data_IF_918200203547
#
_entry.id   IF_918200203547
#
_cell.length_a   1.000
_cell.length_b   1.000
_cell.length_c   1.000
_cell.angle_alpha   90.00
_cell.angle_beta   90.00
_cell.angle_gamma   90.00
#
_symmetry.space_group_name_H-M   'P 1'
#
loop_
_entity.id
_entity.type
_entity.pdbx_description
1 polymer ?
#
# COMPACT_ATOMS: atom_id res chain seq x y z
N UNK A 1 -2.69 -28.41 -19.11
CA UNK A 1 -3.10 -27.24 -18.70
C UNK A 1 -2.97 -26.13 -19.55
N UNK A 2 -4.06 -25.59 -19.11
CA UNK A 2 -4.25 -24.18 -19.55
C UNK A 2 -3.39 -23.42 -19.38
N UNK A 3 -2.85 -23.15 -20.31
CA UNK A 3 -1.54 -21.70 -19.75
C UNK A 3 -2.40 -20.35 -19.70
N UNK A 4 -1.92 -20.42 -18.30
CA UNK A 4 -2.88 -18.82 -17.92
C UNK A 4 -2.60 -17.88 -18.32
N UNK A 5 -2.98 -17.53 -19.15
CA UNK A 5 -2.89 -16.27 -19.70
C UNK A 5 -2.33 -15.01 -18.64
N UNK A 6 -1.16 -14.06 -18.90
CA UNK A 6 -0.75 -13.61 -17.94
C UNK A 6 -1.35 -12.29 -17.80
N UNK A 7 -2.01 -11.87 -16.92
CA UNK A 7 -3.34 -10.79 -16.91
C UNK A 7 -3.18 -9.57 -16.51
N UNK A 8 -2.53 -8.81 -17.57
CA UNK A 8 -2.06 -7.58 -17.75
C UNK A 8 -2.49 -6.31 -16.85
N UNK A 9 -4.19 -6.64 -16.88
CA UNK A 9 -4.58 -5.82 -15.81
C UNK A 9 -4.11 -5.35 -14.83
N UNK A 10 -3.81 -6.76 -13.71
CA UNK A 10 -3.40 -6.65 -12.79
C UNK A 10 -2.05 -6.14 -12.28
N UNK A 11 -1.12 -6.12 -12.96
CA UNK A 11 0.27 -6.11 -13.38
C UNK A 11 0.01 -4.04 -13.55
N UNK A 12 -0.97 -4.04 -14.49
CA UNK A 12 -1.17 -2.10 -14.43
C UNK A 12 -1.68 -1.34 -13.10
N UNK A 13 -2.70 -2.72 -12.51
CA UNK A 13 -3.13 -2.36 -11.51
C UNK A 13 -2.15 -1.80 -10.26
N UNK A 14 -1.18 -2.93 -9.95
CA UNK A 14 0.15 -3.08 -9.34
C UNK A 14 0.48 -1.21 -9.12
N UNK A 15 0.91 -1.42 -10.90
CA UNK A 15 1.97 -0.17 -11.18
C UNK A 15 1.58 1.03 -10.97
N UNK A 16 0.04 1.26 -11.46
CA UNK A 16 -1.02 2.37 -10.74
C UNK A 16 -0.60 2.40 -9.26
N UNK A 17 -1.24 1.64 -9.07
CA UNK A 17 -0.84 2.07 -6.68
C UNK A 17 0.63 2.40 -6.83
N UNK A 18 1.49 1.95 -7.34
CA UNK A 18 2.84 2.60 -6.73
C UNK A 18 2.99 3.88 -7.50
N UNK A 19 3.24 3.83 -8.76
CA UNK A 19 2.95 5.32 -9.32
C UNK A 19 2.58 6.51 -8.16
N UNK A 20 1.01 6.01 -8.15
CA UNK A 20 0.58 6.82 -6.90
C UNK A 20 0.50 7.16 -6.09
N UNK A 21 1.34 5.94 -5.12
CA UNK A 21 2.21 5.97 -3.89
C UNK A 21 3.27 6.76 -3.96
N UNK A 22 3.96 6.97 -4.96
CA UNK A 22 5.15 7.98 -4.90
C UNK A 22 4.87 9.38 -5.18
N UNK A 23 3.67 9.68 -5.68
CA UNK A 23 3.26 11.20 -6.28
C UNK A 23 2.61 11.62 -5.00
N UNK A 24 1.80 10.41 -4.09
CA UNK A 24 1.34 11.27 -2.92
C UNK A 24 2.35 11.33 -1.68
N UNK A 25 3.54 10.34 -1.75
CA UNK A 25 4.68 10.45 -0.82
C UNK A 25 5.72 11.57 -0.95
N UNK A 26 5.66 11.80 -2.50
CA UNK A 26 6.84 13.16 -2.77
C UNK A 26 6.26 14.04 -3.58
N UNK A 27 5.53 15.11 -2.48
CA UNK A 27 4.95 16.28 -3.26
C UNK A 27 6.32 17.06 -2.67
N UNK A 28 6.57 18.35 -3.44
CA UNK A 28 7.36 19.03 -3.48
C UNK A 28 7.58 20.11 -2.26
N UNK A 29 6.29 20.63 -1.68
CA UNK A 29 5.44 21.19 -0.73
C UNK A 29 4.71 20.64 -0.08
N UNK A 30 4.75 20.31 1.39
CA UNK A 30 3.86 19.74 2.37
C UNK A 30 2.73 20.93 2.12
N UNK A 31 2.87 22.12 2.03
CA UNK A 31 1.68 23.75 2.42
C UNK A 31 1.07 23.95 0.88
N UNK A 32 1.75 23.16 -0.35
CA UNK A 32 0.89 23.49 -1.49
C UNK A 32 1.01 21.59 -1.99
N UNK A 33 -0.31 21.18 -1.76
CA UNK A 33 -1.12 20.08 -2.39
C UNK A 33 -2.35 19.97 -2.74
N UNK A 34 -2.74 19.92 -3.98
CA UNK A 34 -3.88 19.59 -3.97
C UNK A 34 -4.92 18.50 -3.26
N UNK A 35 -6.23 18.65 -3.17
CA UNK A 35 -6.93 18.15 -1.69
C UNK A 35 -6.99 16.39 -2.19
N UNK A 36 -7.31 16.56 -3.89
CA UNK A 36 -7.38 14.91 -4.24
C UNK A 36 -5.95 13.65 -3.94
N UNK A 37 -5.19 14.78 -3.69
CA UNK A 37 -3.61 14.20 -3.27
C UNK A 37 -3.10 14.06 -1.35
N UNK A 38 -4.11 14.95 -1.04
CA UNK A 38 -4.05 14.95 0.61
C UNK A 38 -4.36 14.02 1.57
N UNK A 39 -4.24 13.14 2.22
CA UNK A 39 -4.92 12.35 2.79
C UNK A 39 -5.93 12.56 3.76
N UNK A 40 -7.29 11.84 4.26
CA UNK A 40 -8.07 12.61 4.99
C UNK A 40 -7.71 12.82 6.12
N UNK A 41 -8.06 13.73 6.97
CA UNK A 41 -7.09 14.26 8.12
C UNK A 41 -7.75 13.10 9.27
N UNK A 42 -8.34 12.48 9.76
CA UNK A 42 -8.84 11.29 10.45
C UNK A 42 -9.57 9.93 10.06
N UNK A 43 -10.94 10.80 9.81
CA UNK A 43 -12.18 9.94 9.21
C UNK A 43 -12.17 10.20 7.66
N UNK A 44 -12.92 9.53 6.84
CA UNK A 44 -12.80 9.16 5.64
C UNK A 44 -12.05 8.81 4.82
N UNK A 45 -12.19 8.88 3.48
CA UNK A 45 -11.28 8.21 2.35
C UNK A 45 -11.18 9.26 1.10
N UNK A 46 -10.06 9.62 0.96
CA UNK A 46 -9.63 10.19 0.14
C UNK A 46 -8.91 9.31 -1.08
N UNK A 47 -8.89 9.74 -2.54
CA UNK A 47 -8.12 8.66 -3.45
C UNK A 47 -6.40 8.50 -2.95
N UNK A 48 -5.99 8.78 -2.13
CA UNK A 48 -4.20 8.97 -1.77
C UNK A 48 -5.19 8.22 -0.58
N UNK A 49 -5.99 7.65 -0.14
CA UNK A 49 -6.10 6.38 1.32
C UNK A 49 -6.41 5.78 0.63
N UNK A 50 -6.37 5.80 -1.03
CA UNK A 50 -6.82 4.33 -1.19
C UNK A 50 -5.48 3.40 -2.38
N UNK A 51 -4.45 4.32 -1.94
CA UNK A 51 -2.88 3.65 -2.77
C UNK A 51 -2.63 2.37 -1.69
N UNK A 52 -2.82 2.10 -0.72
CA UNK A 52 -1.57 1.55 0.23
C UNK A 52 -2.90 -0.08 0.01
N UNK A 53 -3.97 0.39 0.38
CA UNK A 53 -5.31 -1.36 0.41
C UNK A 53 -4.90 -1.81 -1.25
N UNK A 54 -5.19 -0.67 -2.16
CA UNK A 54 -5.11 -1.17 -3.57
C UNK A 54 -4.06 -2.35 -3.90
N UNK A 55 -2.92 -1.28 -3.15
CA UNK A 55 -1.54 -2.12 -3.24
C UNK A 55 -1.88 -3.64 -2.54
N UNK A 56 -2.29 -3.62 -1.21
CA UNK A 56 -2.27 -4.77 -0.60
C UNK A 56 -3.26 -5.86 -0.98
N UNK A 57 -4.15 -5.60 -1.30
CA UNK A 57 -4.93 -5.96 -2.34
C UNK A 57 -4.36 -6.82 -3.59
N UNK A 58 -3.54 -6.26 -4.28
CA UNK A 58 -3.30 -6.60 -5.60
C UNK A 58 -2.11 -7.57 -4.93
N UNK A 59 -1.31 -7.73 -4.09
CA UNK A 59 -0.52 -8.52 -3.06
C UNK A 59 -1.27 -9.85 -3.36
N UNK A 60 -2.47 -9.95 -2.90
CA UNK A 60 -3.56 -10.99 -2.42
C UNK A 60 -3.49 -11.45 -3.39
N UNK A 61 -4.08 -10.26 -5.13
CA UNK A 61 -4.84 -10.82 -5.90
C UNK A 61 -3.01 -11.96 -6.85
N UNK A 62 -1.98 -11.44 -6.50
CA UNK A 62 -1.32 -11.96 -7.43
C UNK A 62 -0.48 -13.16 -6.30
N UNK A 63 -1.19 -13.45 -4.83
CA UNK A 63 -0.39 -14.44 -4.43
C UNK A 63 -1.70 -15.38 -4.59
N UNK A 64 -2.83 -15.52 -5.50
CA UNK A 64 -3.38 -16.56 -5.68
C UNK A 64 -2.59 -17.54 -6.83
N UNK A 65 -2.26 -16.30 -7.86
CA UNK A 65 -1.40 -17.25 -9.24
C UNK A 65 -0.01 -17.57 -8.70
N UNK A 66 0.92 -16.81 -7.81
CA UNK A 66 2.20 -17.64 -7.11
C UNK A 66 2.17 -19.25 -6.59
N UNK A 67 1.06 -19.29 -5.47
CA UNK A 67 0.53 -20.58 -4.92
C UNK A 67 0.21 -21.38 -6.02
N UNK A 68 -0.67 -21.23 -7.35
CA UNK A 68 -1.04 -22.18 -8.04
C UNK A 68 0.10 -23.49 -8.11
N UNK A 69 1.55 -23.07 -8.31
CA UNK A 69 2.33 -24.00 -8.31
C UNK A 69 2.79 -24.22 -6.79
N UNK A 70 2.25 -24.46 -5.98
CA UNK A 70 2.20 -25.28 -4.63
C UNK A 70 0.81 -26.14 -4.69
N UNK A 71 -0.28 -25.98 -5.71
CA UNK A 71 -1.53 -26.80 -5.62
C UNK A 71 -2.47 -25.95 -4.37
N UNK A 72 -2.47 -24.38 -4.27
CA UNK A 72 -2.81 -24.17 -3.27
C UNK A 72 -2.52 -24.47 -1.86
N UNK A 73 -1.86 -25.41 -1.62
CA UNK A 73 -1.76 -26.18 -0.20
C UNK A 73 -0.29 -25.96 0.68
N UNK A 74 -0.07 -25.80 1.64
CA UNK A 74 0.75 -25.41 2.78
C UNK A 74 2.04 -26.58 2.24
N UNK A 75 3.15 -26.49 2.05
CA UNK A 75 3.95 -27.61 1.92
C UNK A 75 4.98 -27.09 2.62
N UNK A 76 5.79 -27.88 3.25
CA UNK A 76 7.72 -27.02 3.82
C UNK A 76 8.56 -25.88 3.01
N UNK A 77 8.10 -26.47 1.63
CA UNK A 77 9.02 -25.12 0.91
C UNK A 77 8.16 -24.24 0.38
N UNK A 78 6.79 -24.31 0.58
CA UNK A 78 5.79 -23.07 0.15
C UNK A 78 6.06 -22.31 1.75
N UNK A 79 6.09 -22.91 2.87
CA UNK A 79 5.93 -22.34 4.18
C UNK A 79 7.30 -21.54 4.03
N UNK A 80 8.86 -22.17 3.63
CA UNK A 80 9.75 -21.47 3.82
C UNK A 80 10.02 -20.57 2.72
N UNK A 81 9.40 -20.23 1.73
CA UNK A 81 9.45 -18.86 0.55
C UNK A 81 8.92 -18.27 1.07
N UNK A 82 7.72 -18.52 1.61
CA UNK A 82 6.75 -17.11 2.25
C UNK A 82 7.75 -16.56 3.99
N UNK A 83 8.35 -17.35 4.92
CA UNK A 83 9.01 -17.17 5.52
C UNK A 83 10.31 -16.63 5.06
N UNK A 84 10.97 -16.53 3.83
CA UNK A 84 12.18 -15.75 3.62
C UNK A 84 11.85 -14.72 3.19
N UNK A 85 10.13 -14.70 2.07
CA UNK A 85 10.30 -13.42 1.57
C UNK A 85 9.49 -12.37 2.51
N UNK A 86 9.44 -12.88 3.81
CA UNK A 86 8.25 -11.99 4.85
C UNK A 86 9.63 -11.72 5.74
N UNK A 87 10.66 -12.10 5.96
CA UNK A 87 11.87 -11.25 6.68
C UNK A 87 12.13 -10.54 6.18
N UNK A 88 12.96 -10.87 4.20
CA UNK A 88 13.72 -9.97 3.50
C UNK A 88 13.07 -8.72 3.29
N UNK A 89 11.28 -8.76 3.36
CA UNK A 89 10.48 -7.37 2.87
C UNK A 89 10.91 -6.50 4.31
N UNK A 90 10.61 -7.13 5.59
CA UNK A 90 10.59 -6.58 6.63
C UNK A 90 12.09 -6.23 6.83
N UNK A 91 13.03 -7.09 7.03
CA UNK A 91 14.44 -6.36 6.77
C UNK A 91 14.80 -5.30 5.94
N UNK A 92 14.34 -5.08 5.07
CA UNK A 92 14.17 -3.82 3.92
C UNK A 92 13.62 -2.82 4.22
N UNK A 93 12.87 -3.22 4.80
CA UNK A 93 11.83 -1.98 5.72
C UNK A 93 12.15 -1.09 6.64
N UNK A 94 13.01 -1.91 7.48
CA UNK A 94 14.08 -1.69 8.90
C UNK A 94 15.57 -0.89 8.18
N UNK A 95 15.54 -1.18 7.24
CA UNK A 95 17.13 -0.46 6.39
C UNK A 95 16.97 0.70 5.97
N UNK A 96 15.25 0.15 5.25
CA UNK A 96 14.70 2.17 4.48
C UNK A 96 14.71 2.71 5.68
N UNK A 97 13.90 2.64 6.88
CA UNK A 97 13.64 3.68 7.97
C UNK A 97 15.17 3.89 8.47
N UNK A 98 16.00 3.43 8.68
CA UNK A 98 17.43 3.52 9.01
C UNK A 98 18.38 4.46 8.10
N UNK A 99 18.06 4.17 6.85
CA UNK A 99 18.90 5.49 5.74
C UNK A 99 18.14 6.79 6.05
N UNK A 100 19.44 7.37 5.83
CA UNK A 100 21.09 7.20 5.12
C UNK A 100 21.97 6.78 6.21
N UNK A 101 21.43 5.86 6.90
CA UNK A 101 22.44 5.48 8.19
C UNK A 101 23.17 5.87 8.90
N UNK A 102 22.96 7.72 8.98
CA UNK A 102 23.70 8.57 9.59
C UNK A 102 22.78 8.79 10.95
N UNK A 103 23.86 9.08 12.05
CA UNK A 103 22.94 9.41 13.10
C UNK A 103 21.67 8.55 13.71
N UNK A 104 22.01 7.25 13.31
CA UNK A 104 20.71 6.31 13.71
C UNK A 104 20.72 6.38 15.28
N UNK A 105 19.88 7.41 16.07
CA UNK A 105 19.51 7.05 17.55
C UNK A 105 18.52 5.82 17.71
N UNK A 106 18.94 4.95 17.71
CA UNK A 106 18.37 3.56 18.12
C UNK A 106 17.28 3.55 19.21
N UNK A 107 17.32 4.43 20.16
CA UNK A 107 16.28 5.07 21.02
C UNK A 107 14.72 5.61 20.23
N UNK A 108 15.09 5.84 19.38
CA UNK A 108 13.92 6.63 18.61
C UNK A 108 13.62 6.05 17.27
N UNK A 109 13.95 4.94 16.88
CA UNK A 109 14.07 4.50 15.96
C UNK A 109 12.74 3.68 15.41
N UNK A 110 12.20 4.31 14.70
CA UNK A 110 10.63 3.56 14.30
C UNK A 110 11.24 2.32 13.44
N UNK A 111 10.45 1.14 14.06
CA UNK A 111 10.43 0.00 13.78
C UNK A 111 9.35 -0.31 12.52
N UNK A 112 8.32 0.24 12.95
CA UNK A 112 7.02 -0.16 12.33
C UNK A 112 7.15 0.79 10.68
N UNK A 113 6.25 0.33 9.74
CA UNK A 113 6.51 1.03 8.23
C UNK A 113 5.66 0.26 6.97
N UNK A 114 5.35 0.56 6.21
CA UNK A 114 4.56 0.36 5.15
C UNK A 114 4.97 -1.10 4.60
N UNK A 115 6.41 -1.37 4.44
CA UNK A 115 6.81 -2.20 3.92
C UNK A 115 6.81 -3.90 4.75
N UNK A 116 7.11 -3.26 6.53
CA UNK A 116 6.85 -4.39 7.58
C UNK A 116 5.48 -4.47 7.76
N UNK A 117 4.45 -3.89 7.53
CA UNK A 117 3.15 -3.89 7.82
C UNK A 117 2.79 -4.50 6.19
N UNK A 118 3.24 -4.64 5.17
CA UNK A 118 3.21 -5.23 4.23
C UNK A 118 3.90 -7.06 4.18
N UNK A 119 4.77 -7.31 4.59
CA UNK A 119 5.51 -7.73 5.30
C UNK A 119 4.60 -9.12 5.88
N UNK A 120 4.24 -8.34 7.33
CA UNK A 120 3.46 -9.66 7.90
C UNK A 120 1.80 -9.54 7.48
N UNK A 121 1.29 -8.80 6.98
CA UNK A 121 0.46 -9.27 6.15
C UNK A 121 0.19 -10.03 5.18
N UNK A 122 1.18 -10.29 4.10
CA UNK A 122 1.52 -11.09 3.79
C UNK A 122 1.94 -12.41 3.54
N UNK A 123 3.06 -12.15 5.15
CA UNK A 123 3.18 -13.83 5.78
C UNK A 123 2.00 -14.35 6.49
N UNK A 124 1.36 -13.99 7.33
CA UNK A 124 0.30 -14.53 8.04
C UNK A 124 -0.94 -14.82 7.28
N UNK A 125 -1.17 -13.69 6.48
CA UNK A 125 -2.11 -14.25 5.32
C UNK A 125 -1.72 -15.04 4.28
N UNK A 126 -0.35 -15.30 3.69
CA UNK A 126 -0.10 -16.41 2.85
C UNK A 126 -0.59 -18.01 3.61
N UNK A 127 0.19 -17.64 5.07
CA UNK A 127 -0.15 -18.97 5.35
C UNK A 127 -1.48 -19.68 5.78
N UNK A 128 -2.49 -18.57 6.15
CA UNK A 128 -4.04 -18.81 6.11
C UNK A 128 -4.26 -19.05 5.05
N UNK A 129 -4.20 -18.74 4.25
CA UNK A 129 -4.81 -18.85 2.40
C UNK A 129 -4.25 -20.38 2.07
N UNK A 130 -3.08 -20.80 2.36
CA UNK A 130 -2.88 -22.61 2.36
C UNK A 130 -3.41 -23.37 2.77
N UNK A 131 -3.47 -22.71 3.83
CA UNK A 131 -3.88 -23.35 5.02
C UNK A 131 -5.45 -24.14 4.94
N UNK A 132 -6.44 -22.91 4.58
CA UNK A 132 -7.74 -22.66 4.89
C UNK A 132 -7.99 -22.49 3.69
N UNK A 133 -9.75 -23.64 3.58
CA UNK A 133 -10.22 -23.45 2.16
C UNK A 133 -10.97 -22.35 1.89
N UNK A 134 -11.35 -21.97 1.08
CA UNK A 134 -11.65 -20.46 0.93
C UNK A 134 -13.22 -20.60 1.40
N UNK A 135 -13.99 -20.88 1.72
CA UNK A 135 -14.97 -20.79 2.40
C UNK A 135 -14.80 -20.18 3.88
N UNK A 136 -13.89 -20.98 4.53
CA UNK A 136 -12.68 -20.62 5.79
C UNK A 136 -12.43 -19.64 5.70
N UNK A 137 -12.22 -19.32 4.81
CA UNK A 137 -11.15 -17.99 4.43
C UNK A 137 -12.27 -16.51 4.67
N UNK A 138 -13.00 -16.98 4.05
CA UNK A 138 -14.23 -15.70 4.13
C UNK A 138 -14.67 -15.83 5.81
N UNK A 139 -14.67 -16.79 6.52
CA UNK A 139 -15.17 -16.76 7.92
C UNK A 139 -14.32 -16.17 8.41
N UNK A 140 -12.80 -16.66 8.54
CA UNK A 140 -11.65 -16.27 9.07
C UNK A 140 -11.48 -14.02 9.03
N UNK A 141 -12.08 -13.84 7.48
CA UNK A 141 -11.86 -12.58 7.30
C UNK A 141 -12.73 -12.16 8.02
N UNK A 142 -14.01 -12.49 8.17
CA UNK A 142 -15.02 -11.71 8.97
C UNK A 142 -14.63 -11.72 10.15
N UNK A 143 -14.58 -12.81 10.96
CA UNK A 143 -14.43 -13.10 12.58
C UNK A 143 -13.10 -12.08 12.60
N UNK A 144 -12.04 -11.76 11.67
CA UNK A 144 -10.71 -11.00 12.02
C UNK A 144 -11.26 -9.19 12.10
N UNK A 145 -12.49 -8.96 11.34
CA UNK A 145 -13.02 -7.44 10.97
C UNK A 145 -13.88 -7.87 12.19
N UNK A 146 -14.30 -8.35 12.52
CA UNK A 146 -16.12 -8.09 13.55
C UNK A 146 -14.92 -8.04 15.27
N UNK A 147 -14.12 -9.22 15.02
CA UNK A 147 -13.10 -8.81 16.10
C UNK A 147 -12.19 -7.79 16.77
N UNK A 148 -11.55 -7.16 15.54
CA UNK A 148 -10.71 -5.79 15.57
C UNK A 148 -12.18 -4.96 15.96
N UNK A 149 -12.93 -5.02 15.68
CA UNK A 149 -14.00 -3.47 15.66
C UNK A 149 -14.23 -3.92 17.12
N UNK A 150 -14.46 -5.27 17.77
CA UNK A 150 -15.24 -5.20 18.92
C UNK A 150 -14.00 -4.49 19.90
N UNK A 151 -12.26 -5.04 19.46
CA UNK A 151 -11.69 -4.60 20.02
C UNK A 151 -11.26 -2.75 20.40
N UNK A 152 -11.37 -2.61 19.24
CA UNK A 152 -11.26 -0.81 19.07
C UNK A 152 -12.20 -0.45 20.16
N UNK A 153 -13.99 -0.95 19.77
CA UNK A 153 -14.78 -0.23 20.48
C UNK A 153 -14.90 -0.47 22.01
N UNK A 154 -14.25 -2.09 22.54
CA UNK A 154 -14.49 -2.14 24.15
C UNK A 154 -13.24 -1.58 25.11
N UNK A 155 -12.02 -1.51 23.82
CA UNK A 155 -11.12 -1.74 24.71
C UNK A 155 -10.51 0.21 24.39
N UNK A 156 -10.86 0.78 23.49
CA UNK A 156 -11.32 2.32 23.13
C UNK A 156 -11.98 3.22 24.61
N UNK A 157 -11.66 4.20 24.78
CA UNK A 157 -12.07 5.20 26.01
C UNK A 157 -13.52 5.66 25.61
N UNK A 158 -13.87 6.82 26.04
CA UNK A 158 -15.31 6.99 25.94
C UNK A 158 -15.41 7.70 24.39
N UNK A 159 -14.21 7.98 23.85
CA UNK A 159 -14.08 8.18 21.84
C UNK A 159 -13.37 6.95 21.20
N UNK A 160 -13.96 5.79 20.91
CA UNK A 160 -13.19 4.89 20.69
C UNK A 160 -12.59 4.76 19.93
N UNK A 161 -12.61 5.56 18.70
CA UNK A 161 -12.37 5.85 17.26
C UNK A 161 -11.72 7.12 16.75
N UNK A 162 -11.09 8.00 17.81
CA UNK A 162 -10.48 9.33 17.66
C UNK A 162 -9.08 9.11 18.42
N UNK A 163 -8.52 9.43 18.02
CA UNK A 163 -6.87 9.68 17.94
C UNK A 163 -6.43 9.35 19.46
N UNK A 164 -6.58 10.38 20.20
CA UNK A 164 -6.45 9.51 21.41
C UNK A 164 -6.78 8.68 22.08
N UNK A 165 -8.35 8.39 21.75
CA UNK A 165 -8.92 7.42 22.31
C UNK A 165 -9.11 5.77 21.69
N UNK A 166 -8.39 5.47 20.61
CA UNK A 166 -7.94 4.22 20.30
C UNK A 166 -7.28 3.31 20.41
N UNK A 167 -7.49 1.75 21.06
CA UNK A 167 -6.54 1.03 21.66
C UNK A 167 -5.13 1.06 20.96
N UNK A 168 -5.26 1.42 19.67
CA UNK A 168 -4.06 1.00 18.92
C UNK A 168 -2.83 1.68 19.66
N UNK A 169 -2.83 3.00 19.80
CA UNK A 169 -1.92 3.55 20.19
C UNK A 169 -1.22 2.84 21.76
N UNK A 170 -2.11 2.76 22.21
CA UNK A 170 -1.89 2.05 23.76
C UNK A 170 -1.13 0.51 22.80
N UNK A 171 -1.81 -0.30 22.68
CA UNK A 171 -1.28 -1.72 22.03
C UNK A 171 0.32 -1.60 21.80
N UNK A 172 0.38 -0.90 20.80
CA UNK A 172 1.52 -0.72 20.28
C UNK A 172 2.60 -0.35 20.81
N UNK A 173 2.85 1.05 21.46
CA UNK A 173 3.31 1.62 22.46
C UNK A 173 4.10 0.48 23.61
N UNK A 174 2.72 -0.09 24.56
CA UNK A 174 3.34 -1.52 25.27
C UNK A 174 4.29 -2.48 24.66
N UNK A 175 4.24 -2.81 23.59
CA UNK A 175 4.73 -3.78 22.65
C UNK A 175 6.53 -3.55 22.15
N UNK A 176 6.47 -2.47 20.95
CA UNK A 176 7.21 -1.71 20.88
C UNK A 176 8.30 -0.69 21.45
N UNK A 177 7.76 -0.19 22.31
CA UNK A 177 7.95 1.23 23.03
C UNK A 177 7.14 2.99 22.31
N UNK A 178 7.12 3.62 22.72
CA UNK A 178 6.95 5.17 21.96
C UNK A 178 7.52 5.72 21.39
N UNK A 179 8.80 5.44 21.71
CA UNK A 179 10.21 6.09 20.79
C UNK A 179 10.25 5.38 19.53
N UNK A 180 9.70 3.99 19.60
CA UNK A 180 9.97 3.51 18.36
C UNK A 180 8.71 3.46 17.60
N UNK A 181 7.20 4.21 17.93
CA UNK A 181 6.05 4.44 17.00
C UNK A 181 6.48 5.90 16.10
N UNK A 182 5.61 5.94 15.21
CA UNK A 182 5.11 7.49 14.51
C UNK A 182 5.37 8.43 14.60
N UNK A 183 5.81 9.64 14.99
CA UNK A 183 5.07 10.81 15.56
C UNK A 183 4.80 11.50 14.66
N UNK A 184 3.76 11.59 13.58
CA UNK A 184 3.77 12.55 12.63
C UNK A 184 1.90 13.44 12.98
N UNK A 185 1.28 12.04 13.86
CA UNK A 185 0.22 12.74 14.10
C UNK A 185 0.32 13.88 15.40
N UNK A 186 1.42 14.36 16.08
CA UNK A 186 2.06 15.25 17.16
C UNK A 186 1.72 14.29 18.14
N UNK A 187 1.55 12.98 18.15
CA UNK A 187 1.51 11.78 19.67
C UNK A 187 2.57 10.42 19.05
N UNK A 188 2.76 9.44 19.55
CA UNK A 188 3.48 8.85 19.45
C UNK A 188 2.35 7.05 18.66
N UNK A 189 2.09 7.66 17.77
CA UNK A 189 0.58 6.75 17.11
C UNK A 189 1.47 6.24 15.93
N UNK A 190 1.10 4.75 15.48
CA UNK A 190 2.42 4.19 14.24
C UNK A 190 0.46 4.12 13.24
N UNK A 191 0.61 4.55 12.51
CA UNK A 191 -0.86 3.91 11.46
C UNK A 191 -0.43 3.02 10.69
N UNK A 192 0.71 2.30 10.71
CA UNK A 192 1.37 1.14 9.99
C UNK A 192 1.16 -0.12 11.08
N UNK A 193 1.06 0.54 12.70
CA UNK A 193 1.45 -0.44 13.88
C UNK A 193 0.68 -1.92 13.94
N UNK A 194 1.30 -2.81 14.59
CA UNK A 194 1.11 -4.42 14.91
C UNK A 194 -0.53 -4.64 14.96
N UNK A 195 -1.26 -3.29 15.90
CA UNK A 195 -2.61 -3.97 16.08
C UNK A 195 -3.70 -3.50 14.88
N UNK A 196 -3.03 -2.69 13.89
CA UNK A 196 -4.22 -2.06 13.07
C UNK A 196 -3.78 -3.10 12.11
N UNK A 197 -2.57 -3.74 12.20
CA UNK A 197 -1.64 -4.74 10.91
C UNK A 197 -2.85 -6.09 10.96
N UNK A 198 -3.79 -6.38 11.93
CA UNK A 198 -4.72 -7.35 12.43
C UNK A 198 -5.76 -7.25 10.68
N UNK A 199 -6.26 -6.31 10.66
CA UNK A 199 -7.62 -5.81 9.92
C UNK A 199 -6.70 -5.98 7.93
N UNK A 200 -5.43 -5.44 8.37
CA UNK A 200 -4.30 -5.30 6.47
C UNK A 200 -4.54 -7.21 6.40
N UNK A 201 -4.38 -7.71 7.07
CA UNK A 201 -4.18 -9.45 6.79
C UNK A 201 -5.42 -9.58 5.79
N UNK A 202 -6.80 -9.52 6.61
CA UNK A 202 -8.03 -9.74 5.50
C UNK A 202 -7.81 -9.01 4.25
N UNK A 203 -7.41 -7.61 4.26
CA UNK A 203 -7.39 -6.78 2.80
C UNK A 203 -6.70 -7.99 1.90
N UNK A 204 -5.38 -8.70 2.48
CA UNK A 204 -4.50 -9.83 1.70
C UNK A 204 -5.68 -10.99 1.81
N UNK A 205 -6.37 -11.55 1.92
CA UNK A 205 -7.39 -12.21 1.76
C UNK A 205 -8.15 -12.22 1.20
N UNK A 206 -8.94 -11.06 1.05
CA UNK A 206 -10.01 -10.80 0.23
C UNK A 206 -9.31 -10.49 -1.53
N UNK A 207 -8.05 -10.01 -1.58
CA UNK A 207 -7.43 -10.14 -2.43
C UNK A 207 -6.92 -11.82 -3.12
N UNK A 208 -6.79 -12.03 -2.45
CA UNK A 208 -6.50 -13.70 -2.80
C UNK A 208 -7.98 -14.14 -3.14
N UNK A 209 -9.09 -14.08 -2.56
CA UNK A 209 -10.20 -14.49 -3.21
C UNK A 209 -10.49 -14.24 -4.43
N UNK A 210 -9.91 -12.36 -4.47
CA UNK A 210 -9.99 -12.09 -5.88
C UNK A 210 -9.83 -12.80 -6.97
N UNK A 211 -8.41 -13.25 -6.76
CA UNK A 211 -7.41 -13.91 -7.43
C UNK A 211 -8.19 -15.16 -8.12
N UNK A 212 -8.42 -15.56 -6.99
CA UNK A 212 -8.95 -17.47 -7.27
C UNK A 212 -10.52 -16.96 -8.27
N UNK A 213 -11.28 -16.12 -7.97
CA UNK A 213 -12.42 -15.37 -8.77
C UNK A 213 -12.37 -15.10 -9.59
N UNK A 214 -11.42 -14.36 -10.11
CA UNK A 214 -10.79 -14.15 -11.94
C UNK A 214 -10.60 -15.56 -12.16
N UNK A 215 -9.64 -16.78 -11.53
CA UNK A 215 -8.97 -17.73 -12.47
C UNK A 215 -10.10 -18.69 -12.43
N UNK A 216 -11.36 -18.72 -11.57
CA UNK A 216 -12.35 -19.55 -12.05
C UNK A 216 -13.51 -19.11 -12.74
N UNK A 217 -13.62 -18.16 -12.84
CA UNK A 217 -14.67 -17.22 -14.20
C UNK A 217 -14.44 -17.11 -15.19
N UNK A 218 -14.96 -17.74 -16.32
CA UNK A 218 -15.27 -17.36 -17.45
C UNK A 218 -15.04 -15.63 -17.77
N UNK A 219 -14.12 -14.68 -18.76
CA UNK A 219 -13.48 -13.63 -19.12
C UNK A 219 -15.03 -12.87 -19.65
N UNK A 220 -15.92 -13.56 -20.07
CA UNK A 220 -17.54 -12.57 -20.64
C UNK A 220 -18.13 -12.88 -18.99
N UNK A 221 -17.80 -13.34 -18.19
CA UNK A 221 -18.88 -13.21 -16.91
C UNK A 221 -18.16 -12.72 -15.58
N UNK A 222 -16.94 -12.65 -16.05
CA UNK A 222 -15.88 -11.81 -14.54
C UNK A 222 -16.35 -10.38 -14.19
N UNK A 223 -16.61 -9.53 -15.43
CA UNK A 223 -16.59 -8.55 -15.04
C UNK A 223 -17.63 -7.84 -14.31
N UNK A 224 -18.92 -8.00 -14.64
CA UNK A 224 -20.19 -8.60 -14.39
C UNK A 224 -20.00 -8.76 -12.38
N UNK A 225 -19.15 -10.16 -12.85
CA UNK A 225 -19.36 -10.85 -10.79
C UNK A 225 -18.36 -9.41 -10.01
N UNK A 226 -17.13 -9.01 -10.74
CA UNK A 226 -16.52 -7.92 -9.86
C UNK A 226 -16.82 -6.53 -9.73
N UNK A 227 -17.60 -6.63 -10.63
CA UNK A 227 -18.93 -5.35 -10.55
C UNK A 227 -19.70 -5.18 -9.19
N UNK A 228 -20.32 -6.48 -9.10
CA UNK A 228 -21.19 -6.82 -8.60
C UNK A 228 -20.93 -7.05 -6.97
N UNK A 229 -20.10 -7.82 -6.32
CA UNK A 229 -18.83 -8.14 -5.24
C UNK A 229 -18.28 -6.93 -4.89
N UNK A 230 -18.05 -5.76 -6.12
CA UNK A 230 -17.46 -4.59 -5.77
C UNK A 230 -18.48 -3.50 -5.08
N UNK A 231 -19.76 -3.23 -5.46
CA UNK A 231 -20.88 -2.37 -5.61
C UNK A 231 -20.78 -2.71 -4.22
N UNK A 232 -20.96 -4.35 -3.58
CA UNK A 232 -21.43 -4.88 -2.17
C UNK A 232 -20.43 -4.74 -1.51
N UNK A 233 -19.53 -4.76 -1.53
CA UNK A 233 -18.12 -4.71 -0.24
C UNK A 233 -18.56 -3.30 -0.32
N UNK A 234 -18.53 -2.19 -1.31
CA UNK A 234 -18.69 -0.40 -1.06
C UNK A 234 -19.95 0.19 -0.29
N UNK A 235 -20.96 -0.85 -0.72
CA UNK A 235 -22.39 -0.50 0.04
C UNK A 235 -22.09 -1.04 1.31
N UNK A 236 -21.68 -2.28 1.82
CA UNK A 236 -21.50 -2.42 3.08
C UNK A 236 -20.56 -2.38 3.95
N UNK A 237 -19.39 -1.45 3.38
CA UNK A 237 -18.41 -1.04 4.02
C UNK A 237 -18.71 0.56 4.27
N UNK A 238 -20.08 1.02 3.07
CA UNK A 238 -20.66 2.60 3.47
C UNK A 238 -21.54 2.19 4.84
N UNK A 239 -22.71 1.11 4.82
CA UNK A 239 -23.23 0.70 5.55
C UNK A 239 -22.63 0.61 7.08
N UNK A 240 -21.58 -0.34 7.35
CA UNK A 240 -20.93 -0.27 8.77
C UNK A 240 -19.93 1.18 9.20
N UNK A 241 -19.51 2.24 7.86
CA UNK A 241 -18.81 3.42 8.39
C UNK A 241 -19.85 4.10 9.16
N UNK A 242 -20.94 4.06 9.51
CA UNK A 242 -22.09 3.87 10.62
C UNK A 242 -22.11 4.45 11.58
N UNK A 243 -21.45 2.99 12.39
CA UNK A 243 -20.95 2.28 13.57
C UNK A 243 -19.59 2.16 13.54
N UNK A 244 -18.33 2.19 12.65
CA UNK A 244 -16.92 2.22 12.72
C UNK A 244 -16.46 3.11 11.39
N UNK A 245 -16.28 4.08 12.01
CA UNK A 245 -15.87 5.62 10.40
C UNK A 245 -14.49 4.22 9.58
N UNK A 246 -15.22 5.24 8.32
CA UNK A 246 -13.75 4.57 7.65
C UNK A 246 -12.64 5.36 7.92
N UNK A 247 -11.44 4.79 8.42
CA UNK A 247 -10.45 5.70 8.48
C UNK A 247 -9.03 5.19 8.68
N UNK A 248 -8.24 4.84 7.52
CA UNK A 248 -6.97 4.69 7.25
C UNK A 248 -6.29 4.31 8.32
N UNK A 249 -5.70 5.39 9.05
CA UNK A 249 -4.71 5.04 10.12
C UNK A 249 -5.01 4.12 10.95
N UNK A 250 -6.49 3.89 11.81
CA UNK A 250 -6.50 2.63 12.00
C UNK A 250 -6.73 1.29 11.44
N UNK A 251 -6.31 1.42 10.33
CA UNK A 251 -7.10 0.28 9.01
C UNK A 251 -8.48 -0.23 9.86
N UNK A 252 -9.26 0.44 9.60
CA UNK A 252 -10.54 0.19 10.42
C UNK A 252 -11.16 -0.83 9.45
N UNK A 253 -12.56 -2.07 10.14
CA UNK A 253 -13.17 -3.06 9.33
C UNK A 253 -13.91 -2.43 8.22
N UNK A 254 -14.53 -1.82 8.43
CA UNK A 254 -15.50 -0.69 7.47
C UNK A 254 -14.41 -0.16 6.24
N UNK A 255 -13.23 0.37 6.37
CA UNK A 255 -12.62 0.84 5.52
C UNK A 255 -11.93 -0.48 4.43
N UNK A 256 -11.35 -1.64 5.19
CA UNK A 256 -11.28 -2.95 4.51
C UNK A 256 -12.12 -3.17 3.15
N UNK A 257 -13.47 -2.97 4.10
CA UNK A 257 -14.73 -3.81 3.25
C UNK A 257 -14.54 -2.63 1.63
N UNK A 258 -14.38 -1.38 2.35
CA UNK A 258 -14.94 -0.32 1.41
C UNK A 258 -13.80 -0.16 0.78
N UNK A 259 -13.10 0.00 0.68
CA UNK A 259 -11.45 -0.33 0.17
C UNK A 259 -11.27 -1.57 -1.14
N UNK A 260 -11.76 -2.85 -0.24
CA UNK A 260 -11.54 -3.91 -1.71
C UNK A 260 -12.53 -4.15 -2.56
N UNK A 261 -13.33 -3.21 -2.20
CA UNK A 261 -14.95 -3.15 -2.88
C UNK A 261 -14.21 -2.36 -4.05
N UNK A 262 -14.14 -1.24 -3.63
CA UNK A 262 -13.44 -0.31 -4.88
C UNK A 262 -12.16 -1.06 -5.32
N UNK A 263 -11.15 -1.35 -4.87
CA UNK A 263 -10.29 -2.40 -5.77
C UNK A 263 -10.99 -2.98 -6.80
N UNK A 264 -12.09 -4.01 -6.22
CA UNK A 264 -12.91 -5.06 -7.39
C UNK A 264 -13.49 -4.28 -8.44
N UNK A 265 -13.33 -3.10 -8.01
CA UNK A 265 -14.35 -2.11 -9.07
C UNK A 265 -13.46 -1.63 -10.26
N UNK A 266 -11.59 -0.97 -9.75
CA UNK A 266 -11.32 -0.53 -10.43
C UNK A 266 -10.02 -1.50 -11.20
N UNK A 267 -10.38 -2.98 -10.62
CA UNK A 267 -9.78 -3.86 -11.19
C UNK A 267 -10.97 -4.35 -12.42
N UNK A 268 -12.13 -4.42 -12.73
CA UNK A 268 -12.82 -4.81 -12.96
C UNK A 268 -12.69 -4.29 -14.49
N UNK A 269 -12.93 -2.64 -14.33
CA UNK A 269 -13.05 -1.65 -15.22
C UNK A 269 -11.53 -1.83 -16.05
N UNK A 270 -10.25 -2.29 -15.65
CA UNK A 270 -8.64 -2.51 -16.17
C UNK A 270 -8.97 -3.79 -16.98
N UNK A 271 -9.88 -4.65 -16.20
CA UNK A 271 -9.57 -6.25 -16.85
C UNK A 271 -10.24 -5.93 -18.51
N UNK A 272 -11.74 -5.12 -18.19
CA UNK A 272 -12.54 -4.98 -19.07
C UNK A 272 -11.69 -4.11 -20.35
N UNK A 273 -11.36 -2.85 -19.98
CA UNK A 273 -10.50 -2.10 -20.77
C UNK A 273 -9.24 -2.89 -21.54
N UNK A 274 -8.25 -3.31 -20.93
CA UNK A 274 -7.06 -4.29 -21.34
C UNK A 274 -7.13 -5.27 -21.59
N UNK A 275 -7.49 -6.47 -21.11
CA UNK A 275 -8.00 -7.75 -21.71
C UNK A 275 -8.91 -8.28 -22.17
N UNK A 276 -9.99 -7.65 -22.35
CA UNK A 276 -11.29 -7.60 -23.15
C UNK A 276 -11.18 -6.55 -24.51
N UNK A 277 -11.07 -5.51 -24.03
CA UNK A 277 -11.24 -4.69 -25.42
C UNK A 277 -10.10 -4.21 -25.68
N UNK A 278 -8.41 -4.67 -25.33
CA UNK A 278 -7.55 -5.06 -26.06
C UNK A 278 -7.04 -3.44 -26.38
N UNK A 279 -7.72 -2.51 -25.22
CA UNK A 279 -6.80 -0.90 -24.90
C UNK A 279 -6.07 -1.01 -24.69
N UNK A 280 -4.29 -1.44 -24.70
CA UNK A 280 -3.46 -1.72 -23.72
C UNK A 280 -2.31 -0.79 -24.05
N UNK A 281 -2.17 0.38 -25.09
CA UNK A 281 -1.23 1.63 -25.29
C UNK A 281 -1.12 2.39 -24.14
N UNK A 282 -2.71 2.57 -22.85
CA UNK A 282 -2.74 3.61 -22.40
C UNK A 282 -2.06 3.02 -20.84
N UNK A 283 -2.08 1.52 -20.79
CA UNK A 283 -1.61 0.77 -19.46
C UNK A 283 0.08 0.35 -19.73
N UNK A 284 0.38 0.72 -20.81
CA UNK A 284 1.57 0.15 -20.90
C UNK A 284 2.72 1.38 -19.58
N UNK A 285 2.52 2.26 -20.03
CA UNK A 285 3.40 3.16 -18.79
C UNK A 285 3.31 2.29 -17.16
N UNK A 286 2.07 2.10 -16.54
CA UNK A 286 1.66 0.97 -15.33
C UNK A 286 2.08 -0.14 -15.45
N UNK A 287 1.83 -0.63 -17.02
CA UNK A 287 2.64 -2.17 -17.32
C UNK A 287 3.93 -2.60 -16.68
N UNK A 288 4.79 -1.39 -16.59
CA UNK A 288 6.37 -1.26 -16.33
C UNK A 288 6.09 -0.91 -15.11
N UNK A 289 5.38 -0.12 -14.66
CA UNK A 289 5.82 0.12 -12.99
C UNK A 289 5.67 -1.45 -12.16
N UNK A 290 4.41 -1.97 -13.15
CA UNK A 290 3.82 -2.76 -12.02
C UNK A 290 4.75 -4.33 -12.23
N UNK A 291 5.46 -3.99 -12.70
CA UNK A 291 6.68 -5.56 -12.89
C UNK A 291 7.56 -5.92 -11.89
N UNK A 292 8.20 -4.60 -11.66
CA UNK A 292 9.11 -3.83 -10.36
C UNK A 292 8.57 -3.26 -8.91
N UNK A 293 7.59 -3.43 -8.16
CA UNK A 293 7.08 -2.59 -7.74
C UNK A 293 7.52 -2.34 -6.37
N UNK A 294 8.32 -3.18 -5.92
CA UNK A 294 8.81 -3.29 -4.58
C UNK A 294 10.27 -2.49 -4.51
N UNK A 295 10.71 -2.78 -5.41
CA UNK A 295 12.67 -2.02 -6.27
C UNK A 295 11.76 -0.53 -6.56
N UNK A 296 10.56 -0.04 -6.85
CA UNK A 296 10.74 1.30 -7.51
C UNK A 296 10.33 2.10 -6.05
N UNK A 297 9.15 1.24 -4.95
CA UNK A 297 9.61 1.61 -4.18
C UNK A 297 10.61 2.32 -3.04
N UNK A 298 11.26 1.08 -2.44
CA UNK A 298 12.58 1.20 -2.01
C UNK A 298 13.58 2.91 -2.61
N UNK A 299 13.51 2.45 -4.05
CA UNK A 299 14.10 3.06 -4.85
C UNK A 299 13.60 4.97 -4.34
N UNK A 300 12.33 5.06 -4.25
CA UNK A 300 11.82 6.14 -4.29
C UNK A 300 12.13 6.65 -2.89
N UNK A 301 12.20 5.82 -1.65
CA UNK A 301 12.57 6.61 -0.40
C UNK A 301 13.92 6.16 -0.45
N UNK A 302 15.18 5.51 -0.75
CA UNK A 302 16.32 6.10 -0.30
C UNK A 302 16.60 7.43 -1.15
N UNK A 303 16.15 7.64 -2.75
CA UNK A 303 16.51 8.59 -3.69
C UNK A 303 15.87 10.21 -2.83
N UNK A 304 14.89 9.86 -1.97
CA UNK A 304 14.09 11.35 -1.37
C UNK A 304 15.15 11.64 -0.41
N UNK A 305 15.64 10.46 0.42
CA UNK A 305 16.31 10.53 1.25
C UNK A 305 17.65 10.74 1.01
N UNK A 306 18.45 10.54 0.10
CA UNK A 306 19.58 11.40 -0.46
C UNK A 306 19.68 12.52 -0.61
N UNK A 307 18.46 12.85 -1.32
CA UNK A 307 18.53 14.14 -1.81
C UNK A 307 18.13 15.48 -0.31
N UNK A 308 17.67 14.76 0.73
CA UNK A 308 17.08 15.68 2.08
C UNK A 308 18.23 15.62 2.91
N UNK A 309 18.98 14.43 2.81
CA UNK A 309 19.76 14.67 4.31
C UNK A 309 21.44 14.63 3.72
N UNK A 310 21.65 14.35 2.67
CA UNK A 310 23.26 14.44 1.83
C UNK A 310 23.03 15.86 0.90
N UNK A 311 22.08 16.03 0.08
CA UNK A 311 22.16 18.02 -0.57
C UNK A 311 21.76 18.61 -0.36
N UNK A 312 22.69 19.79 0.13
CA UNK A 312 22.57 20.78 1.12
C UNK A 312 23.11 21.97 -0.28
N UNK A 313 22.22 23.05 0.05
CA UNK A 313 23.07 24.28 -0.80
C UNK A 313 22.91 25.08 0.64
N UNK A 314 23.49 26.01 0.29
CA UNK A 314 23.74 27.10 1.64
C UNK A 314 23.36 28.48 0.37
N UNK A 315 22.60 29.22 1.03
CA UNK A 315 22.81 30.57 0.19
C UNK A 315 23.67 31.52 0.97
N UNK A 316 23.97 32.51 -0.01
CA UNK A 316 24.27 34.00 0.76
C UNK A 316 24.08 34.27 1.41
N UNK A 317 23.03 34.19 2.35
CA UNK A 317 22.48 34.94 4.06
C UNK A 317 23.63 33.85 5.07
N UNK A 318 24.02 32.33 4.40
CA UNK A 318 24.49 31.26 5.22
C UNK A 318 23.64 30.34 5.44
N UNK A 319 22.09 30.32 5.06
CA UNK A 319 21.15 29.66 5.41
C UNK A 319 21.34 28.17 4.79
N UNK A 320 20.99 26.77 4.89
CA UNK A 320 21.11 25.89 4.35
C UNK A 320 19.45 25.75 3.74
N UNK A 321 19.87 25.17 2.55
CA UNK A 321 18.08 23.90 2.29
C UNK A 321 18.75 22.91 1.89
N UNK A 322 18.00 22.10 2.21
CA UNK A 322 17.87 20.63 1.51
C UNK A 322 17.64 20.98 -0.06
N UNK A 323 18.36 19.72 -0.68
CA UNK A 323 18.31 19.90 -2.07
C UNK A 323 17.04 19.81 -2.47
N UNK A 324 16.17 18.56 -1.94
CA UNK A 324 14.81 18.66 -2.32
C UNK A 324 13.78 19.57 -2.17
N UNK A 325 13.95 20.62 -1.06
CA UNK A 325 13.41 22.02 -0.91
C UNK A 325 14.24 22.76 -2.55
N UNK A 326 15.36 23.32 -2.35
CA UNK A 326 15.71 23.95 -3.79
C UNK A 326 15.39 23.39 -4.78
N UNK A 327 15.32 22.12 -4.98
CA UNK A 327 14.88 21.94 -6.49
C UNK A 327 13.61 21.93 -7.08
N UNK A 328 12.77 21.49 -5.50
CA UNK A 328 11.44 22.36 -5.91
C UNK A 328 11.17 23.67 -6.14
N UNK A 329 11.89 24.68 -5.43
CA UNK A 329 11.49 25.90 -5.58
C UNK A 329 12.47 26.42 -6.50
N UNK A 330 13.45 26.17 -7.20
CA UNK A 330 14.14 26.48 -8.20
C UNK A 330 13.45 26.25 -9.84
N UNK A 331 13.65 24.86 -9.45
CA UNK A 331 13.48 23.88 -10.66
C UNK A 331 12.13 24.55 -11.56
N UNK A 332 11.24 24.14 -10.41
CA UNK A 332 9.74 24.37 -10.65
C UNK A 332 8.75 24.83 -10.47
N UNK A 333 8.41 25.58 -9.06
CA UNK A 333 7.67 26.61 -8.71
C UNK A 333 8.43 28.17 -9.13
N UNK A 334 9.54 28.22 -9.85
CA UNK A 334 10.03 29.32 -10.20
C UNK A 334 9.38 30.06 -11.07
N UNK A 335 8.72 28.59 -12.12
CA UNK A 335 7.87 29.65 -13.48
C UNK A 335 6.68 28.70 -13.15
N UNK A 336 6.18 28.11 -12.28
CA UNK A 336 4.85 27.26 -12.21
C UNK A 336 3.92 28.29 -11.24
N UNK A 337 4.70 28.35 -9.89
CA UNK A 337 4.60 28.92 -8.66
C UNK A 337 4.21 27.79 -8.13
N UNK A 338 3.80 27.74 -6.58
CA UNK A 338 3.94 26.94 -5.41
C UNK A 338 3.30 25.94 -5.42
N UNK A 339 1.97 25.79 -5.93
CA UNK A 339 0.75 24.75 -6.23
C UNK A 339 1.40 23.96 -7.03
N UNK A 340 1.35 24.56 -8.69
CA UNK A 340 1.83 23.71 -9.76
C UNK A 340 2.88 22.94 -9.52
N UNK A 341 4.03 23.77 -8.92
CA UNK A 341 5.23 23.37 -8.98
C UNK A 341 5.73 22.15 -7.67
N UNK A 342 4.87 22.25 -6.92
CA UNK A 342 4.68 21.01 -6.50
C UNK A 342 4.44 19.49 -6.70
N UNK A 343 3.18 20.20 -7.58
CA UNK A 343 2.81 18.65 -8.65
C UNK A 343 3.85 18.32 -9.25
N UNK A 344 4.21 19.46 -10.35
CA UNK A 344 4.97 19.14 -11.40
C UNK A 344 6.38 17.93 -10.72
N UNK A 345 7.17 18.85 -9.45
CA UNK A 345 8.15 17.87 -8.84
C UNK A 345 7.64 16.51 -8.38
N UNK A 346 6.35 16.45 -8.28
CA UNK A 346 6.04 14.96 -7.65
C UNK A 346 6.21 14.34 -9.04
N UNK A 347 5.31 14.82 -10.47
CA UNK A 347 5.49 13.86 -11.16
C UNK A 347 6.73 13.70 -11.91
N UNK A 348 7.67 14.89 -11.81
CA UNK A 348 9.01 14.21 -12.29
C UNK A 348 9.77 13.49 -11.57
N UNK A 349 9.31 13.06 -10.57
CA UNK A 349 9.83 11.90 -9.88
C UNK A 349 9.18 10.85 -10.59
N UNK A 350 7.91 10.62 -10.78
CA UNK A 350 7.64 9.41 -11.44
C UNK A 350 8.34 9.24 -12.77
N UNK A 351 8.87 9.98 -13.70
CA UNK A 351 8.96 10.20 -15.26
C UNK A 351 10.41 9.30 -14.87
N UNK A 352 11.22 10.26 -13.94
CA UNK A 352 12.66 9.71 -13.73
C UNK A 352 12.29 8.14 -13.36
N UNK A 353 11.46 7.65 -12.46
CA UNK A 353 11.63 6.35 -11.86
C UNK A 353 10.99 5.40 -13.02
N UNK A 354 10.23 6.00 -14.13
CA UNK A 354 9.41 5.53 -15.11
C UNK A 354 10.59 5.00 -16.19
N UNK A 355 11.65 6.16 -16.17
CA UNK A 355 12.47 5.92 -17.12
C UNK A 355 13.59 4.65 -17.08
N UNK A 356 13.78 4.78 -15.52
CA UNK A 356 14.67 3.58 -14.61
C UNK A 356 13.97 2.21 -14.84
N UNK A 357 12.51 1.98 -14.65
CA UNK A 357 12.66 0.81 -15.05
C UNK A 357 11.73 0.76 -16.15
N UNK A 358 11.36 1.03 -16.83
CA UNK A 358 11.36 1.36 -18.97
C UNK A 358 13.08 0.40 -19.25
N UNK A 359 13.85 1.51 -18.60
CA UNK A 359 15.05 0.41 -19.04
C UNK A 359 15.35 -0.87 -18.48
N UNK A 360 14.89 -1.05 -17.59
CA UNK A 360 15.22 -2.56 -17.23
C UNK A 360 14.12 -3.28 -17.49
N UNK A 361 13.02 -2.72 -18.24
CA UNK A 361 11.81 -3.66 -18.99
C UNK A 361 12.88 -3.89 -20.02
N UNK A 362 13.22 -2.98 -20.95
CA UNK A 362 13.70 -3.44 -21.81
C UNK A 362 15.03 -4.29 -22.05
N UNK A 363 15.48 -4.55 -20.84
CA UNK A 363 16.65 -5.24 -20.62
C UNK A 363 15.92 -6.40 -20.09
N UNK A 364 14.70 -6.87 -20.04
CA UNK A 364 14.19 -7.70 -19.29
C UNK A 364 14.73 -8.64 -17.94
N UNK A 365 15.02 -7.08 -17.30
CA UNK A 365 15.35 -7.38 -15.74
C UNK A 365 14.03 -7.40 -14.59
N UNK A 366 14.08 -8.38 -14.02
CA UNK A 366 12.82 -8.07 -13.36
C UNK A 366 12.94 -8.59 -11.47
N UNK A 367 13.33 -8.19 -10.81
CA UNK A 367 13.69 -7.57 -9.72
C UNK A 367 12.42 -8.59 -8.81
N UNK A 368 12.99 -9.59 -8.23
CA UNK A 368 11.76 -10.06 -7.11
C UNK A 368 12.75 -10.92 -6.04
N UNK A 369 11.51 -10.24 -4.58
CA UNK A 369 12.23 -10.74 -3.55
C UNK A 369 11.41 -12.07 -3.11
#
# INVERSE_FOLDING_TARGET
>A
MKKTERLMALDAFRGLTIAAMITVNTPGSWGHVYAPLLHSKWNGCTPTDLVFPFFLFAVGVAMWFAFGKFDHKLSPEAGRKILKRTVIIFGIGLLLNAFPFIQVELENFRIMGVLQRIALAYGIGSLLCLWLSKARLVIVSLAILLAYWGLVFFLGGNHPYSLEGNPTMAFDSKILGADHLYKGFGIAFDPEGLFSTLPAIATVILGYLAGYLIESTERKKLVAKLLMFGSLGVIAGLIWSLGFPINKPIWSSSYVVYTAGLALLVLAVMIYLIDILEYKKWAHPFLVFGMNPLFIYVLSGVWVRVIIYLVHFSDQAGNSTTGYVWLCKNVFASWAGDMNGSLFFALAHIVVYWLIVLFLYKRKIFIKI
#
